data_IF_868893127656
#
_entry.id   IF_868893127656
#
_cell.length_a   1.000
_cell.length_b   1.000
_cell.length_c   1.000
_cell.angle_alpha   90.00
_cell.angle_beta   90.00
_cell.angle_gamma   90.00
#
_symmetry.space_group_name_H-M   'P 1'
#
loop_
_entity.id
_entity.type
_entity.pdbx_description
1 polymer ?
#
# COMPACT_ATOMS: atom_id res chain seq x y z
N UNK A 1 6.39 22.63 14.02
CA UNK A 1 5.63 21.46 13.96
C UNK A 1 5.15 20.80 12.84
N UNK A 2 6.61 20.36 11.91
CA UNK A 2 5.62 20.01 10.44
C UNK A 2 6.73 18.50 11.09
N UNK A 3 6.89 18.06 11.79
CA UNK A 3 6.63 16.31 11.95
C UNK A 3 5.09 15.83 12.27
N UNK A 4 4.46 16.51 12.93
CA UNK A 4 2.64 16.33 13.24
C UNK A 4 2.58 16.10 11.78
N UNK A 5 2.05 16.94 11.02
CA UNK A 5 1.75 17.44 9.81
C UNK A 5 2.01 16.44 8.83
N UNK A 6 3.32 16.23 8.77
CA UNK A 6 3.53 15.02 7.91
C UNK A 6 3.43 13.47 8.08
N UNK A 7 2.83 13.14 9.36
CA UNK A 7 2.35 11.76 9.88
C UNK A 7 1.34 11.91 9.66
N UNK A 8 0.35 13.10 9.91
CA UNK A 8 -0.55 13.05 9.72
C UNK A 8 -1.26 12.59 8.36
N UNK A 9 -0.71 12.90 7.03
CA UNK A 9 -0.35 13.37 6.11
C UNK A 9 -0.21 12.09 5.45
N UNK A 10 0.55 11.24 6.11
CA UNK A 10 1.16 10.05 5.67
C UNK A 10 -0.05 8.60 5.94
N UNK A 11 -0.29 9.40 6.83
CA UNK A 11 -2.02 8.00 8.02
C UNK A 11 -3.07 8.04 6.84
N UNK A 12 -2.90 9.77 6.64
CA UNK A 12 -4.24 9.52 6.00
C UNK A 12 -4.26 8.93 4.55
N UNK A 13 -3.17 8.88 3.74
CA UNK A 13 -2.62 8.45 2.81
C UNK A 13 -2.94 6.79 2.66
N UNK A 14 -1.65 6.30 3.39
CA UNK A 14 -2.52 5.25 4.32
C UNK A 14 -4.36 4.42 3.79
N UNK A 15 -4.58 5.21 4.98
CA UNK A 15 -6.22 5.20 4.74
C UNK A 15 -7.38 5.07 3.94
N UNK A 16 -6.64 6.02 2.84
CA UNK A 16 -7.40 6.42 1.65
C UNK A 16 -6.78 5.21 0.67
N UNK A 17 -5.71 4.70 0.54
CA UNK A 17 -5.35 3.07 -0.37
C UNK A 17 -5.87 2.01 0.25
N UNK A 18 -6.01 2.13 1.72
CA UNK A 18 -6.51 0.33 2.79
C UNK A 18 -8.53 0.58 2.05
N UNK A 19 -8.86 1.64 1.95
CA UNK A 19 -10.19 1.81 1.40
C UNK A 19 -10.48 2.06 0.08
N UNK A 20 -9.29 1.96 -1.21
CA UNK A 20 -9.68 1.82 -2.32
C UNK A 20 -9.62 0.49 -2.42
N UNK A 21 -8.55 -0.16 -2.03
CA UNK A 21 -8.12 -1.78 -2.23
C UNK A 21 -9.33 -2.83 -1.57
N UNK A 22 -9.98 -1.96 -0.18
CA UNK A 22 -11.24 -2.65 -0.26
C UNK A 22 -12.44 -2.72 -0.89
N UNK A 23 -12.36 -1.46 -1.55
CA UNK A 23 -13.74 -0.94 -2.58
C UNK A 23 -13.94 -2.04 -3.88
N UNK A 24 -12.19 -2.07 -4.07
CA UNK A 24 -12.51 -2.54 -5.61
C UNK A 24 -11.73 -4.22 -5.37
N UNK A 25 -12.06 -4.56 -4.28
CA UNK A 25 -12.54 -5.99 -4.00
C UNK A 25 -10.46 -6.68 -3.77
N UNK A 26 -9.87 -5.69 -3.32
CA UNK A 26 -8.37 -6.13 -2.96
C UNK A 26 -8.86 -6.05 -1.08
N UNK A 27 -9.95 -5.91 -0.39
CA UNK A 27 -9.84 -6.33 0.86
C UNK A 27 -9.22 -8.20 1.84
N UNK A 28 -9.03 -7.79 2.88
CA UNK A 28 -8.53 -8.69 3.82
C UNK A 28 -9.43 -10.17 3.09
N UNK A 29 -8.50 -11.01 2.75
CA UNK A 29 -8.61 -12.63 2.85
C UNK A 29 -9.95 -12.73 1.26
N UNK A 30 -9.60 -11.41 0.45
CA UNK A 30 -10.27 -11.59 -0.90
C UNK A 30 -9.84 -12.53 -1.45
N UNK A 31 -9.89 -12.96 -2.43
CA UNK A 31 -9.37 -14.01 -4.08
C UNK A 31 -8.57 -12.56 -4.95
N UNK A 32 -9.18 -11.53 -4.97
CA UNK A 32 -8.68 -10.65 -5.42
C UNK A 32 -7.31 -10.48 -5.00
N UNK A 33 -6.81 -10.07 -3.13
CA UNK A 33 -5.76 -9.68 -2.80
C UNK A 33 -4.71 -11.12 -3.05
N UNK A 34 -5.23 -12.35 -3.05
CA UNK A 34 -4.57 -13.69 -3.42
C UNK A 34 -4.02 -13.71 -4.28
N UNK A 35 -4.61 -13.52 -5.77
CA UNK A 35 -4.14 -13.17 -6.92
C UNK A 35 -3.09 -12.01 -7.08
N UNK A 36 -3.45 -10.86 -6.46
CA UNK A 36 -2.38 -9.69 -6.29
C UNK A 36 -1.12 -9.57 -5.39
N UNK A 37 -1.30 -10.88 -4.35
CA UNK A 37 0.04 -10.48 -3.70
C UNK A 37 0.79 -11.55 -4.68
N UNK A 38 0.29 -13.21 -4.96
CA UNK A 38 1.28 -13.66 -5.92
C UNK A 38 1.69 -13.13 -7.23
N UNK A 39 0.70 -12.21 -7.77
CA UNK A 39 1.55 -11.42 -9.37
C UNK A 39 2.95 -10.72 -8.91
N UNK A 40 2.70 -10.06 -7.69
CA UNK A 40 3.59 -9.49 -7.50
C UNK A 40 4.86 -10.04 -6.73
N UNK A 41 4.76 -11.61 -6.14
CA UNK A 41 5.34 -11.77 -5.43
C UNK A 41 5.90 -12.01 -3.63
N UNK A 42 4.93 -11.51 -3.49
CA UNK A 42 4.93 -11.21 -1.79
C UNK A 42 3.80 -12.49 -1.07
N UNK A 43 4.22 -12.22 0.41
CA UNK A 43 3.24 -13.12 1.45
C UNK A 43 2.09 -11.91 1.83
N UNK A 44 0.74 -12.68 1.84
CA UNK A 44 -0.16 -11.67 2.39
C UNK A 44 -0.09 -10.96 3.76
N UNK A 45 1.43 -11.05 4.56
CA UNK A 45 1.84 -10.44 5.47
C UNK A 45 2.22 -9.60 5.19
N UNK A 46 3.25 -9.68 4.33
CA UNK A 46 4.62 -8.85 3.78
C UNK A 46 3.67 -7.20 3.01
N UNK A 47 2.31 -7.75 2.54
CA UNK A 47 1.48 -7.12 1.31
C UNK A 47 0.95 -6.32 2.51
N UNK A 48 0.61 -7.05 4.11
CA UNK A 48 -0.25 -6.14 5.09
C UNK A 48 0.95 -5.19 5.36
N UNK A 49 2.25 -5.27 5.64
CA UNK A 49 3.13 -4.62 6.35
C UNK A 49 3.47 -3.12 5.39
N UNK A 50 3.60 -3.97 4.12
CA UNK A 50 3.70 -3.14 3.22
C UNK A 50 2.97 -1.44 2.89
N UNK A 51 1.55 -2.07 3.17
CA UNK A 51 0.42 -0.94 2.35
C UNK A 51 -0.28 -0.55 3.82
N UNK A 52 0.08 -0.72 4.89
CA UNK A 52 0.11 -0.39 6.78
C UNK A 52 1.10 1.04 6.47
N UNK A 53 2.34 1.06 5.64
CA UNK A 53 3.20 1.69 6.07
C UNK A 53 4.62 1.15 7.08
N UNK A 54 4.21 0.07 7.25
CA UNK A 54 5.24 -0.77 8.38
C UNK A 54 6.67 -0.85 7.70
N UNK A 55 6.74 -0.76 6.30
CA UNK A 55 8.24 -0.97 5.59
C UNK A 55 8.66 0.61 4.88
N UNK A 56 9.95 0.35 4.96
CA UNK A 56 10.44 1.88 4.51
C UNK A 56 11.50 1.68 3.48
N UNK A 57 12.29 2.38 2.58
CA UNK A 57 13.10 2.66 1.91
C UNK A 57 13.02 1.88 -0.07
N UNK A 58 14.08 2.42 -0.58
CA UNK A 58 13.47 1.87 -1.79
C UNK A 58 12.60 0.68 -2.54
N UNK A 59 13.47 -0.65 -2.14
CA UNK A 59 12.54 -1.57 -1.87
C UNK A 59 11.06 -1.74 -1.49
N UNK A 60 10.76 -0.73 -0.71
CA UNK A 60 9.66 -0.88 -0.42
C UNK A 60 8.77 -0.22 -1.27
N UNK A 61 9.30 0.97 -1.76
CA UNK A 61 8.89 2.15 -2.64
C UNK A 61 8.87 1.49 -4.04
N UNK A 62 9.20 0.61 -4.63
CA UNK A 62 9.52 -0.17 -5.62
C UNK A 62 8.03 -1.18 -5.70
N UNK A 63 8.20 -1.82 -4.74
CA UNK A 63 6.78 -2.59 -4.24
C UNK A 63 5.73 -1.94 -4.26
N UNK A 64 5.57 -0.41 -3.72
CA UNK A 64 4.69 -0.40 -3.29
C UNK A 64 3.72 0.54 -4.93
N UNK A 65 4.47 0.82 -6.16
CA UNK A 65 4.38 1.52 -6.94
C UNK A 65 3.79 0.45 -7.46
N UNK A 66 4.84 -0.50 -7.78
CA UNK A 66 4.18 -2.16 -8.60
C UNK A 66 2.57 -2.17 -7.98
N UNK A 67 2.36 -2.32 -7.00
CA UNK A 67 0.54 -2.38 -6.10
C UNK A 67 -0.19 -1.12 -6.92
N UNK A 68 0.62 -0.35 -6.27
CA UNK A 68 -0.27 1.04 -7.23
C UNK A 68 -0.50 0.65 -8.98
N UNK A 69 0.21 0.63 -9.43
CA UNK A 69 -0.19 0.12 -11.04
C UNK A 69 -1.22 -0.90 -11.34
N UNK A 70 -0.32 -1.92 -10.83
CA UNK A 70 -1.58 -3.14 -10.70
C UNK A 70 -3.23 -2.72 -10.17
N UNK A 71 -3.03 -1.69 -9.27
CA UNK A 71 -4.50 -1.81 -8.86
C UNK A 71 -5.03 -0.66 -9.96
N UNK A 72 -4.38 0.07 -10.04
CA UNK A 72 -5.36 1.13 -11.26
C UNK A 72 -5.25 2.41 -10.01
N UNK A 73 -4.29 2.39 -9.02
CA UNK A 73 -4.09 3.52 -8.12
C UNK A 73 -3.49 4.80 -8.31
N UNK A 74 -4.16 6.11 -8.26
CA UNK A 74 -3.31 7.22 -8.68
C UNK A 74 -3.08 8.29 -7.57
N UNK A 75 -2.71 7.68 -5.81
CA UNK A 75 -2.64 8.48 -4.89
C UNK A 75 -0.88 8.48 -4.87
N UNK A 76 -0.45 9.38 -3.70
CA UNK A 76 0.55 9.47 -3.66
C UNK A 76 1.48 8.40 -2.48
N UNK A 77 2.58 8.21 -2.93
CA UNK A 77 3.23 7.19 -2.61
C UNK A 77 3.56 7.62 -1.45
N UNK A 78 3.05 6.97 -0.26
CA UNK A 78 3.45 7.77 1.47
C UNK A 78 5.02 6.68 1.81
N UNK A 79 5.90 6.13 0.83
CA UNK A 79 7.39 5.36 0.94
C UNK A 79 8.03 6.59 0.83
N UNK A 80 8.92 7.09 1.16
CA UNK A 80 9.97 7.47 0.75
C UNK A 80 11.24 6.71 0.39
N UNK A 81 12.06 7.03 -0.50
CA UNK A 81 12.73 6.48 -0.79
C UNK A 81 13.96 6.44 -0.60
#
# INVERSE_FOLDING_TARGET
MPMVEAKKAMNEAIEAFGSYLRLNGYGRSSEGRKRLVKEIGVSEQTFSNLINGNTHGRAAFDRLNKVFNYVGYSGDNWIVY
#
